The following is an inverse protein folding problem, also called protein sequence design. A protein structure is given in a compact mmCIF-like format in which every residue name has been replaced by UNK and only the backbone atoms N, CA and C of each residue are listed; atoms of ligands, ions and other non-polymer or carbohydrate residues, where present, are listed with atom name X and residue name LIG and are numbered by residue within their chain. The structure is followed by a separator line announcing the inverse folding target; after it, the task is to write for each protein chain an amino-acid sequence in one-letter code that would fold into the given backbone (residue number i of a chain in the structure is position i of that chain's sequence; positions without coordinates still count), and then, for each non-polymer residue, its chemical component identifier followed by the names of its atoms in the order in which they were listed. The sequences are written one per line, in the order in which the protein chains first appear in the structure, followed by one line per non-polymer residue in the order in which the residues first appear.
data_IF_057992367208
#
_entry.id   IF_057992367208
#
_cell.length_a   1.000
_cell.length_b   1.000
_cell.length_c   1.000
_cell.angle_alpha   90.00
_cell.angle_beta   90.00
_cell.angle_gamma   90.00
#
_symmetry.space_group_name_H-M   'P 1'
#
loop_
_entity.id
_entity.type
_entity.pdbx_description
1 polymer ?
#
# COMPACT_ATOMS: atom_id res chain seq x y z
N UNK A 1 21.41 20.15 17.60
CA UNK A 1 19.99 19.29 17.28
C UNK A 1 19.29 18.35 18.37
N UNK A 2 20.42 17.49 18.94
CA UNK A 2 19.49 16.75 20.44
C UNK A 2 19.25 16.94 21.10
N UNK A 3 19.64 18.27 21.75
CA UNK A 3 18.86 19.19 22.69
C UNK A 3 17.67 19.40 22.77
N UNK A 4 16.81 19.48 21.32
CA UNK A 4 15.77 19.78 21.16
C UNK A 4 14.83 19.00 21.34
N UNK A 5 15.60 17.42 21.03
CA UNK A 5 14.22 16.42 20.69
C UNK A 5 14.23 15.86 22.62
N UNK A 6 15.28 15.77 22.79
CA UNK A 6 15.05 15.95 24.57
C UNK A 6 14.24 16.67 25.11
N UNK A 7 13.86 18.03 24.66
CA UNK A 7 12.56 19.19 25.05
C UNK A 7 11.23 18.50 24.77
N UNK A 8 11.26 17.77 23.88
CA UNK A 8 10.27 17.01 22.85
C UNK A 8 9.58 15.85 23.16
N UNK A 9 11.01 15.53 24.39
CA UNK A 9 10.35 13.69 24.70
C UNK A 9 10.43 12.51 24.30
N UNK A 10 11.47 13.13 22.85
CA UNK A 10 11.78 11.94 22.21
C UNK A 10 13.43 11.71 22.21
N UNK A 11 13.25 10.60 23.62
CA UNK A 11 14.33 9.65 23.49
C UNK A 11 14.68 9.19 22.67
N UNK A 12 16.30 9.61 22.60
CA UNK A 12 16.79 8.90 21.19
C UNK A 12 17.03 7.39 21.84
N UNK A 13 15.90 6.40 20.91
CA UNK A 13 15.86 4.96 21.13
C UNK A 13 17.03 4.58 20.41
N UNK A 14 17.52 3.28 20.42
CA UNK A 14 18.50 2.76 19.20
C UNK A 14 17.78 1.85 18.38
N UNK A 15 17.54 2.87 16.83
CA UNK A 15 16.50 2.68 16.38
C UNK A 15 15.82 3.23 15.72
N UNK A 16 15.26 4.41 16.24
CA UNK A 16 14.33 5.76 15.73
C UNK A 16 14.85 5.55 14.55
N UNK A 17 15.91 6.02 13.89
CA UNK A 17 16.06 6.19 12.89
C UNK A 17 15.95 4.95 11.43
N UNK A 18 15.86 4.11 12.01
CA UNK A 18 15.64 3.14 11.27
C UNK A 18 14.43 3.01 10.86
N UNK A 19 13.08 2.83 12.41
CA UNK A 19 11.72 2.80 12.51
C UNK A 19 11.42 4.24 11.16
N UNK A 20 11.90 5.01 11.52
CA UNK A 20 11.20 6.10 10.55
C UNK A 20 11.74 6.29 9.28
N UNK A 21 12.66 5.55 8.66
CA UNK A 21 12.98 4.98 7.33
C UNK A 21 11.75 3.88 7.00
N UNK A 22 11.35 2.98 8.01
CA UNK A 22 10.73 1.88 7.25
C UNK A 22 9.08 2.67 7.53
N UNK A 23 9.26 3.71 8.19
CA UNK A 23 7.61 3.57 8.36
C UNK A 23 6.92 4.11 6.80
N UNK A 24 7.36 4.98 5.98
CA UNK A 24 7.31 4.92 4.46
C UNK A 24 6.91 3.96 3.76
N UNK A 25 7.99 2.91 3.78
CA UNK A 25 7.70 1.49 2.96
C UNK A 25 6.62 0.95 3.78
N UNK A 26 6.43 0.86 5.20
CA UNK A 26 5.07 0.07 5.56
C UNK A 26 3.67 0.77 5.29
N UNK A 27 3.42 2.00 5.11
CA UNK A 27 2.68 2.71 4.99
C UNK A 27 2.50 2.34 3.14
N UNK A 28 3.54 2.60 2.60
CA UNK A 28 3.45 2.70 1.74
C UNK A 28 2.27 0.70 1.04
N UNK A 29 3.33 -0.24 1.66
CA UNK A 29 2.37 -1.44 1.65
C UNK A 29 1.10 -1.67 1.91
N UNK A 30 0.84 -1.05 2.94
CA UNK A 30 -0.34 -1.08 3.40
C UNK A 30 -1.28 -0.31 2.35
N UNK A 31 -0.89 1.14 1.48
CA UNK A 31 -1.57 1.52 0.70
C UNK A 31 -1.98 0.72 -0.46
N UNK A 32 -1.08 0.11 -0.97
CA UNK A 32 -0.50 -0.90 -1.63
C UNK A 32 -1.85 -2.24 -2.14
N UNK A 33 -1.70 -2.82 -0.59
CA UNK A 33 -2.98 -3.73 -0.07
C UNK A 33 -4.18 -2.91 -0.15
N UNK A 34 -4.69 -2.29 0.31
CA UNK A 34 -6.16 -1.74 -0.09
C UNK A 34 -6.82 -1.09 -0.98
N UNK A 35 -5.60 -0.54 -2.11
CA UNK A 35 -5.93 0.22 -3.16
C UNK A 35 -5.28 -0.74 -4.53
N UNK A 36 -4.62 -1.92 -4.72
CA UNK A 36 -4.23 -2.83 -5.30
C UNK A 36 -5.05 -4.13 -5.50
N UNK A 37 -5.26 -4.44 -4.07
CA UNK A 37 -5.72 -6.11 -3.75
C UNK A 37 -7.40 -5.73 -3.44
N UNK A 38 -7.76 -5.00 -2.39
CA UNK A 38 -8.74 -4.91 -1.82
C UNK A 38 -10.35 -3.85 -2.88
N UNK A 39 -9.29 -3.76 -3.48
CA UNK A 39 -9.91 -2.21 -4.43
C UNK A 39 -11.49 -2.64 -4.84
N UNK A 40 -11.89 -4.14 -4.83
CA UNK A 40 -12.86 -4.55 -5.74
C UNK A 40 -13.89 -4.52 -4.40
N UNK A 41 -13.75 -4.56 -3.48
CA UNK A 41 -14.38 -4.48 -1.85
C UNK A 41 -14.84 -2.50 -1.67
N UNK A 42 -14.59 -1.88 -2.29
CA UNK A 42 -14.80 -0.48 -2.11
C UNK A 42 -15.94 -0.08 -2.48
N UNK A 43 -16.58 0.86 -1.21
CA UNK A 43 -17.96 1.62 -2.21
C UNK A 43 -18.10 2.07 -3.77
N UNK A 44 -17.32 2.44 -4.04
CA UNK A 44 -17.29 3.03 -5.74
C UNK A 44 -17.12 1.26 -6.76
N UNK A 45 -16.71 0.40 -6.21
CA UNK A 45 -16.49 -0.77 -7.15
C UNK A 45 -17.73 -1.58 -6.96
N UNK A 46 -17.96 -1.62 -6.04
CA UNK A 46 -19.18 -2.73 -5.06
C UNK A 46 -20.35 -2.68 -6.28
N UNK A 47 -20.94 -1.52 -6.27
CA UNK A 47 -21.86 -1.16 -7.15
C UNK A 47 -22.00 -1.79 -8.97
N UNK A 48 -20.66 -1.36 -9.15
CA UNK A 48 -19.98 -1.74 -10.58
C UNK A 48 -20.12 -3.45 -10.82
N UNK A 49 -19.86 -4.07 -9.86
CA UNK A 49 -19.77 -5.60 -9.99
C UNK A 49 -21.18 -6.12 -10.24
N UNK A 50 -21.10 -6.86 -12.03
CA UNK A 50 -22.41 -7.07 -12.63
C UNK A 50 -23.13 -6.37 -13.57
N UNK A 51 -22.78 -5.29 -13.81
CA UNK A 51 -22.89 -4.44 -14.90
C UNK A 51 -22.03 -4.26 -15.93
N UNK A 52 -21.70 -5.06 -16.86
CA UNK A 52 -20.75 -5.20 -17.71
C UNK A 52 -20.17 -4.25 -19.07
N UNK A 53 -21.87 -2.93 -19.43
CA UNK A 53 -21.68 -2.43 -20.51
C UNK A 53 -21.70 -1.04 -20.06
N UNK A 54 -21.47 0.18 -20.84
CA UNK A 54 -21.80 1.14 -20.63
C UNK A 54 -23.07 1.95 -21.19
N UNK A 55 -23.84 2.08 -20.40
CA UNK A 55 -25.44 2.04 -20.56
C UNK A 55 -26.44 2.12 -19.78
N UNK A 56 -25.78 1.73 -17.73
CA UNK A 56 -26.59 1.66 -17.28
C UNK A 56 -26.51 2.90 -16.05
N UNK A 57 -27.44 3.73 -15.81
CA UNK A 57 -27.50 4.87 -15.36
C UNK A 57 -26.78 5.25 -14.10
N UNK A 58 -25.99 4.10 -13.52
CA UNK A 58 -25.52 4.14 -11.62
C UNK A 58 -24.18 4.25 -11.99
N UNK A 59 -23.40 4.41 -13.11
CA UNK A 59 -21.78 4.11 -13.08
C UNK A 59 -21.20 4.38 -14.15
N UNK A 60 -20.17 5.45 -14.38
CA UNK A 60 -19.47 6.26 -15.21
C UNK A 60 -18.83 4.85 -15.72
N UNK A 61 -18.94 4.21 -16.73
CA UNK A 61 -18.35 3.60 -17.42
C UNK A 61 -16.78 2.77 -17.34
N UNK A 62 -16.79 2.19 -15.86
CA UNK A 62 -15.64 1.16 -15.59
C UNK A 62 -16.44 -0.67 -15.47
N UNK A 63 -17.47 -0.45 -16.19
CA UNK A 63 -18.35 -1.70 -15.91
C UNK A 63 -17.91 -2.98 -16.25
N UNK A 64 -17.17 -3.71 -16.16
CA UNK A 64 -17.22 -5.35 -16.57
C UNK A 64 -15.95 -5.80 -16.94
N UNK A 65 -15.50 -6.88 -17.94
CA UNK A 65 -14.01 -7.43 -17.59
C UNK A 65 -12.76 -6.92 -18.09
N UNK A 66 -12.96 -5.58 -18.37
CA UNK A 66 -12.16 -4.62 -18.52
C UNK A 66 -11.74 -4.15 -16.92
N UNK A 67 -12.68 -3.78 -16.01
CA UNK A 67 -12.20 -3.61 -14.64
C UNK A 67 -11.36 -4.76 -13.70
N UNK A 68 -12.20 -6.02 -14.23
CA UNK A 68 -11.07 -6.96 -13.71
C UNK A 68 -9.67 -7.25 -13.85
N UNK A 69 -9.33 -6.83 -15.45
CA UNK A 69 -8.33 -6.84 -15.73
C UNK A 69 -7.52 -5.53 -15.40
N UNK A 70 -7.93 -4.50 -15.50
CA UNK A 70 -6.96 -3.60 -14.87
C UNK A 70 -7.06 -3.34 -13.25
N UNK A 71 -7.94 -3.91 -12.54
CA UNK A 71 -7.60 -4.55 -10.98
C UNK A 71 -7.04 -5.56 -11.10
N UNK A 72 -6.63 -6.79 -11.88
CA UNK A 72 -5.64 -7.76 -11.66
C UNK A 72 -3.87 -7.11 -12.16
N UNK A 73 -4.18 -6.22 -13.47
CA UNK A 73 -2.47 -5.59 -13.55
C UNK A 73 -2.13 -4.82 -12.49
N UNK A 74 -3.45 -4.05 -11.73
CA UNK A 74 -3.25 -3.38 -10.42
C UNK A 74 -2.75 -3.64 -9.59
N UNK A 75 -2.97 -5.19 -9.20
CA UNK A 75 -2.31 -5.97 -8.66
C UNK A 75 -1.25 -6.81 -8.20
N UNK A 76 -1.05 -7.07 -9.35
CA UNK A 76 -0.05 -7.22 -10.47
C UNK A 76 1.70 -6.54 -9.65
N UNK A 77 1.08 -5.22 -10.43
CA UNK A 77 2.56 -3.80 -10.11
C UNK A 77 2.25 -3.39 -8.56
N UNK A 78 1.02 -3.87 -7.67
CA UNK A 78 0.88 -3.62 -6.47
C UNK A 78 2.68 -4.62 -5.65
N UNK A 79 2.02 -5.68 -6.16
CA UNK A 79 2.91 -6.98 -5.62
C UNK A 79 4.39 -6.54 -6.27
N UNK A 80 4.71 -6.90 -7.13
CA UNK A 80 6.32 -6.20 -7.43
C UNK A 80 6.69 -4.62 -6.43
N UNK A 81 5.94 -3.81 -6.37
CA UNK A 81 6.38 -2.62 -5.43
C UNK A 81 6.64 -2.91 -4.17
N UNK A 82 5.63 -4.12 -3.58
CA UNK A 82 5.98 -4.36 -2.38
C UNK A 82 6.79 -5.64 -2.51
N UNK A 83 7.42 -6.42 -3.11
CA UNK A 83 8.39 -6.91 -2.88
C UNK A 83 9.52 -6.01 -3.00
N UNK A 84 9.96 -4.96 -3.87
CA UNK A 84 11.04 -4.01 -3.46
C UNK A 84 11.32 -3.43 -2.23
N UNK A 85 9.65 -3.19 -1.61
CA UNK A 85 9.76 -2.20 0.08
C UNK A 85 10.24 -3.56 0.55
N UNK A 86 9.69 -4.40 0.48
CA UNK A 86 9.92 -6.06 1.58
C UNK A 86 11.56 -6.20 1.67
N UNK A 87 12.22 -6.02 0.21
CA UNK A 87 13.79 -6.51 0.12
C UNK A 87 14.48 -5.10 0.99
N UNK A 88 14.02 -3.84 0.23
CA UNK A 88 14.64 -2.75 1.36
C UNK A 88 14.36 -2.64 3.04
N UNK A 89 13.11 -3.25 3.21
CA UNK A 89 13.00 -3.46 4.85
C UNK A 89 13.68 -4.36 5.42
N UNK A 90 14.08 -5.77 4.51
CA UNK A 90 14.98 -6.71 5.13
C UNK A 90 16.67 -6.25 5.32
N UNK A 91 17.09 -5.07 4.42
CA UNK A 91 18.48 -4.71 4.20
C UNK A 91 18.73 -3.79 5.21
N UNK A 92 17.62 -2.74 5.92
CA UNK A 92 16.99 -2.07 7.28
C UNK A 92 17.46 -2.64 8.18
N UNK A 93 16.92 -4.01 8.36
CA UNK A 93 16.50 -5.24 9.79
C UNK A 93 16.69 -6.05 9.36
N UNK A 94 18.04 -6.79 9.16
CA UNK A 94 19.37 -7.85 8.47
C UNK A 94 18.93 -8.88 9.72
N UNK A 95 18.40 -9.89 9.63
CA UNK A 95 18.06 -11.10 10.62
C UNK A 95 19.22 -11.51 11.49
N UNK A 96 19.09 -11.20 12.41
CA UNK A 96 20.59 -11.46 13.36
C UNK A 96 20.05 -13.59 13.27
N UNK A 97 20.91 -14.12 12.61
CA UNK A 97 20.82 -15.41 12.93
C UNK A 97 21.62 -15.51 14.10
N UNK A 98 20.94 -15.93 14.94
CA UNK A 98 21.52 -17.01 16.40
C UNK A 98 22.01 -18.00 16.28
#
# INVERSE_FOLDING_TARGET
MAALLSRLGIHPRPGLARALAAAPLVLLVVYLVARGWLYPLWPDTVGAIGHPFPGDTLVGAWGGPTLVGAWAVRAALSLGIQAVCVVVLRRLYPRTTR
#
